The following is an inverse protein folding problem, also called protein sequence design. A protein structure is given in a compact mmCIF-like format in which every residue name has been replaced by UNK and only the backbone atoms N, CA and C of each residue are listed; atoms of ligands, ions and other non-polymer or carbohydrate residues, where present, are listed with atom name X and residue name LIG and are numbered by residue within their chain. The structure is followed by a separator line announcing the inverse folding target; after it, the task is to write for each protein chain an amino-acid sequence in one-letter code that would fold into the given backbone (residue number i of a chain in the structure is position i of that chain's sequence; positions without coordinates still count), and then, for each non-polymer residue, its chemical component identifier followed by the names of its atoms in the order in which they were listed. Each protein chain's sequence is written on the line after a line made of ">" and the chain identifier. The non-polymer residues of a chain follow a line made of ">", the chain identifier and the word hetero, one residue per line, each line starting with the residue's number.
data_IF_513523279257
#
_entry.id   IF_513523279257
#
_cell.length_a   1.000
_cell.length_b   1.000
_cell.length_c   1.000
_cell.angle_alpha   90.00
_cell.angle_beta   90.00
_cell.angle_gamma   90.00
#
_symmetry.space_group_name_H-M   'P 1'
#
loop_
_entity.id
_entity.type
_entity.pdbx_description
1 polymer ?
#
# COMPACT_ATOMS: atom_id res chain seq x y z
N UNK A 1 -2.42 6.17 -12.20
CA UNK A 1 -2.11 5.80 -11.12
C UNK A 1 -2.82 6.07 -10.39
N UNK A 2 -3.13 5.33 -9.45
CA UNK A 2 -4.11 5.40 -8.12
C UNK A 2 -4.14 6.47 -7.50
N UNK A 3 -5.31 7.20 -6.96
CA UNK A 3 -5.65 8.43 -6.19
C UNK A 3 -7.47 8.55 -6.34
N UNK A 4 -7.51 9.08 -5.46
CA UNK A 4 -9.23 9.56 -5.79
C UNK A 4 -9.31 10.38 -6.76
N UNK A 5 -11.06 10.08 -6.98
CA UNK A 5 -11.29 10.58 -8.33
C UNK A 5 -11.66 12.08 -7.44
N UNK A 6 -12.22 11.99 -6.40
CA UNK A 6 -12.95 12.91 -5.58
C UNK A 6 -12.88 12.55 -4.27
N UNK A 7 -12.41 14.28 -3.70
CA UNK A 7 -12.19 14.32 -1.81
C UNK A 7 -13.74 15.02 -1.59
N UNK A 8 -13.56 14.77 -0.17
CA UNK A 8 -14.54 15.78 0.76
C UNK A 8 -13.34 16.89 1.01
N UNK A 9 -11.86 16.56 1.72
CA UNK A 9 -11.69 18.05 1.63
C UNK A 9 -10.23 17.90 1.10
N UNK A 10 -9.56 18.93 1.00
CA UNK A 10 -8.67 19.04 0.08
C UNK A 10 -7.65 18.39 0.31
N UNK A 11 -7.42 18.97 1.85
CA UNK A 11 -5.89 19.03 3.00
C UNK A 11 -6.24 18.28 3.83
N UNK A 12 -5.17 17.41 4.83
CA UNK A 12 -5.40 16.57 5.75
C UNK A 12 -4.28 16.62 6.61
N UNK A 13 -4.53 16.58 7.87
CA UNK A 13 -3.26 16.63 9.07
C UNK A 13 -2.53 15.29 8.62
N UNK A 14 -1.19 15.42 8.97
CA UNK A 14 -0.35 14.06 8.81
C UNK A 14 -0.67 13.29 9.98
N UNK A 15 -0.65 13.81 11.18
CA UNK A 15 -1.12 13.08 12.01
C UNK A 15 0.36 11.94 12.41
N UNK A 16 -0.64 10.94 13.08
CA UNK A 16 0.45 9.86 13.31
C UNK A 16 -0.28 8.82 13.07
N UNK A 17 0.04 7.36 13.15
CA UNK A 17 -0.26 5.97 12.96
C UNK A 17 -0.09 5.12 14.13
N UNK A 18 -1.26 5.16 14.80
CA UNK A 18 -1.21 4.57 15.89
C UNK A 18 -2.05 3.03 16.32
N UNK A 19 -1.90 2.42 16.83
CA UNK A 19 -2.49 1.16 16.94
C UNK A 19 -2.34 -0.32 16.06
N UNK A 20 -3.00 -1.05 16.16
CA UNK A 20 -3.13 -2.57 14.88
C UNK A 20 -4.26 -2.38 14.12
N UNK A 21 -4.24 -3.08 12.99
CA UNK A 21 -4.95 -2.94 11.90
C UNK A 21 -5.99 -3.81 12.87
N UNK A 22 -7.71 -3.75 12.39
CA UNK A 22 -8.83 -4.40 12.70
C UNK A 22 -9.38 -4.50 11.68
N UNK A 23 -9.22 -3.84 10.81
CA UNK A 23 -10.14 -4.32 9.25
C UNK A 23 -8.85 -4.71 8.14
N UNK A 24 -9.32 -4.99 7.37
CA UNK A 24 -7.74 -5.51 6.18
C UNK A 24 -7.09 -6.29 6.91
N UNK A 25 -7.13 -7.41 8.60
CA UNK A 25 -6.30 -7.54 9.04
C UNK A 25 -6.10 -9.28 8.83
N UNK A 26 -7.08 -9.94 7.83
CA UNK A 26 -6.83 -11.39 7.11
C UNK A 26 -7.18 -11.25 5.77
N UNK A 27 -6.84 -12.48 5.37
CA UNK A 27 -7.05 -12.72 3.98
C UNK A 27 -8.35 -12.94 3.42
N UNK A 28 -9.11 -12.45 2.82
CA UNK A 28 -10.18 -12.44 2.40
C UNK A 28 -10.76 -13.10 1.08
N UNK A 29 -9.69 -12.95 -0.27
CA UNK A 29 -10.08 -13.03 -1.43
C UNK A 29 -9.09 -14.13 -1.93
N UNK A 30 -7.24 -14.40 -1.48
CA UNK A 30 -6.77 -14.90 -2.23
C UNK A 30 -6.13 -15.99 -0.61
N UNK A 31 -5.41 -16.62 -1.40
CA UNK A 31 -4.61 -18.31 -0.70
C UNK A 31 -3.16 -17.55 -0.09
N UNK A 32 -2.50 -16.26 -0.17
CA UNK A 32 -1.47 -15.95 -0.14
C UNK A 32 -1.41 -14.11 -0.22
N UNK A 33 -0.81 -13.82 0.80
CA UNK A 33 -0.85 -12.21 0.90
C UNK A 33 0.52 -11.62 1.86
N UNK A 34 0.43 -10.12 1.64
CA UNK A 34 1.71 -9.57 1.86
C UNK A 34 0.78 -8.38 3.12
N UNK A 35 1.56 -8.70 4.25
CA UNK A 35 0.93 -8.06 5.79
C UNK A 35 1.91 -7.12 5.91
N UNK A 36 1.40 -6.16 6.44
CA UNK A 36 2.62 -4.98 7.04
C UNK A 36 3.00 -5.23 8.50
N UNK A 37 4.42 -5.13 8.51
CA UNK A 37 4.90 -5.07 10.34
C UNK A 37 4.55 -3.65 10.60
N UNK A 38 5.31 -2.81 10.21
CA UNK A 38 5.69 -1.57 10.50
C UNK A 38 4.15 -0.49 9.97
N UNK A 39 3.88 0.88 10.62
CA UNK A 39 2.96 1.48 10.38
C UNK A 39 3.94 2.24 9.47
N UNK A 40 3.64 2.85 8.60
CA UNK A 40 3.89 4.02 7.56
C UNK A 40 2.73 4.71 6.89
N UNK A 41 2.80 5.62 5.94
CA UNK A 41 1.81 6.26 4.43
C UNK A 41 2.58 6.16 3.11
N UNK A 42 1.94 4.80 2.82
CA UNK A 42 2.54 3.77 1.65
C UNK A 42 1.77 5.23 0.16
N UNK A 43 2.58 5.66 -0.34
CA UNK A 43 2.36 6.56 -1.59
C UNK A 43 1.63 5.38 -2.91
N UNK A 44 0.68 5.95 -3.73
CA UNK A 44 0.26 5.42 -4.90
C UNK A 44 0.89 4.85 -5.81
N UNK A 45 2.83 5.67 -6.23
CA UNK A 45 3.82 5.33 -6.59
C UNK A 45 4.44 3.88 -6.20
N UNK A 46 4.19 3.68 -5.07
CA UNK A 46 4.50 2.49 -4.54
C UNK A 46 3.76 1.41 -3.92
N UNK A 47 2.55 1.76 -4.17
CA UNK A 47 1.43 0.86 -4.37
C UNK A 47 1.87 0.29 -5.82
N UNK A 48 1.53 0.99 -6.79
CA UNK A 48 1.62 0.67 -8.08
C UNK A 48 2.89 0.10 -9.04
N UNK A 49 3.50 0.56 -8.00
CA UNK A 49 5.25 -0.52 -8.39
C UNK A 49 5.23 -1.74 -7.96
N UNK A 50 4.84 -2.04 -6.69
CA UNK A 50 4.63 -3.22 -5.83
C UNK A 50 3.43 -4.23 -6.80
N UNK A 51 2.65 -3.83 -7.12
CA UNK A 51 1.34 -4.38 -7.98
C UNK A 51 2.22 -4.64 -9.05
N UNK A 52 3.05 -4.11 -9.57
CA UNK A 52 3.54 -4.40 -11.25
C UNK A 52 4.80 -5.30 -11.03
N UNK A 53 5.23 -5.11 -10.63
CA UNK A 53 6.82 -6.34 -9.67
C UNK A 53 5.68 -7.73 -9.49
N UNK A 54 5.04 -7.41 -8.63
CA UNK A 54 3.80 -9.13 -8.47
C UNK A 54 3.72 -9.80 -9.53
N UNK A 55 3.00 -8.70 -9.90
CA UNK A 55 1.89 -9.57 -11.79
C UNK A 55 3.59 -9.96 -12.57
N UNK A 56 4.54 -8.98 -12.93
CA UNK A 56 5.63 -9.52 -13.93
C UNK A 56 6.47 -10.63 -13.04
N UNK A 57 6.34 -10.91 -12.21
CA UNK A 57 6.96 -12.10 -11.53
C UNK A 57 6.19 -13.40 -11.69
N UNK A 58 4.68 -12.96 -11.65
CA UNK A 58 3.91 -14.26 -11.85
C UNK A 58 3.70 -14.91 -13.24
N UNK A 59 3.74 -13.93 -14.45
CA UNK A 59 3.61 -13.42 -15.34
C UNK A 59 2.03 -13.93 -16.25
N UNK A 60 1.37 -12.70 -15.71
CA UNK A 60 0.50 -12.44 -15.30
C UNK A 60 -0.68 -13.84 -15.30
N UNK A 61 -0.07 -15.00 -14.75
CA UNK A 61 -0.71 -15.95 -13.99
C UNK A 61 -1.41 -15.51 -13.17
N UNK A 62 -2.66 -16.68 -12.02
CA UNK A 62 -3.27 -15.94 -11.12
C UNK A 62 -4.40 -15.05 -11.21
N UNK A 63 -4.67 -14.59 -9.61
CA UNK A 63 -4.84 -13.33 -9.44
C UNK A 63 -4.42 -12.60 -8.12
N UNK A 64 -4.42 -11.24 -8.11
CA UNK A 64 -3.76 -10.26 -7.39
C UNK A 64 -5.07 -9.13 -7.17
N UNK A 65 -4.93 -8.72 -5.86
CA UNK A 65 -5.86 -7.73 -5.32
C UNK A 65 -5.27 -6.91 -4.40
N UNK A 66 -5.29 -5.30 -4.61
CA UNK A 66 -4.80 -4.56 -3.67
C UNK A 66 -5.72 -4.53 -2.99
N UNK A 67 -5.32 -4.23 -1.55
CA UNK A 67 -6.06 -4.32 -0.13
C UNK A 67 -5.86 -2.94 -0.09
N UNK A 68 -5.14 -2.22 -0.84
CA UNK A 68 -4.95 -0.53 0.17
C UNK A 68 -5.08 0.16 -1.46
N UNK A 69 -5.76 1.44 -0.79
CA UNK A 69 -5.78 2.68 -1.69
C UNK A 69 -5.46 4.15 -1.08
N UNK A 70 -4.90 4.82 -1.81
CA UNK A 70 -3.80 6.09 -1.17
C UNK A 70 -5.38 6.88 -1.40
N UNK A 71 -5.76 7.49 -0.08
CA UNK A 71 -6.87 8.27 -0.08
C UNK A 71 -6.74 9.53 0.58
N UNK A 72 -5.41 9.44 0.99
CA UNK A 72 -5.23 10.72 2.12
C UNK A 72 -4.10 11.99 1.45
N UNK A 73 -4.59 13.10 1.10
CA UNK A 73 -4.03 13.68 0.57
C UNK A 73 -2.63 14.41 1.12
N UNK A 74 -1.37 13.89 0.37
CA UNK A 74 -0.08 14.83 0.79
C UNK A 74 0.70 15.98 0.22
N UNK A 75 0.61 16.94 1.08
CA UNK A 75 0.74 18.32 0.80
C UNK A 75 2.45 18.98 0.68
N UNK A 76 3.18 19.46 -0.38
CA UNK A 76 4.44 19.78 -0.03
C UNK A 76 4.58 21.15 -1.22
N UNK A 77 5.50 21.67 -0.63
CA UNK A 77 5.78 23.18 -0.95
C UNK A 77 6.70 23.08 -1.95
N UNK A 78 7.16 23.60 -3.11
CA UNK A 78 8.49 23.41 -3.47
C UNK A 78 9.51 23.83 -3.06
N UNK A 79 10.41 23.45 -3.21
CA UNK A 79 12.24 24.03 -2.53
C UNK A 79 12.05 25.33 -2.86
N UNK A 80 12.21 26.19 -3.70
CA UNK A 80 12.42 27.99 -3.63
C UNK A 80 11.28 28.35 -2.81
N UNK A 81 10.51 28.00 -2.31
CA UNK A 81 9.35 28.81 -1.41
C UNK A 81 9.85 28.94 -0.41
N UNK A 82 9.43 29.97 0.21
CA UNK A 82 9.59 30.22 1.67
C UNK A 82 8.95 29.59 2.37
N UNK A 83 9.23 29.69 4.12
CA UNK A 83 8.35 28.83 5.16
C UNK A 83 7.06 29.62 4.81
N UNK A 84 6.11 29.59 5.28
CA UNK A 84 4.55 30.20 5.98
C UNK A 84 3.67 30.34 4.71
N UNK A 85 2.93 31.38 5.00
CA UNK A 85 2.05 31.91 4.10
C UNK A 85 1.23 30.35 3.67
N UNK A 86 0.85 29.27 4.71
CA UNK A 86 -0.38 28.35 4.51
C UNK A 86 0.16 27.50 4.21
N UNK A 87 -0.29 26.32 4.37
CA UNK A 87 -0.12 25.02 4.06
C UNK A 87 0.06 25.14 2.27
N UNK A 88 1.00 23.83 1.92
CA UNK A 88 0.96 23.48 0.29
C UNK A 88 0.20 23.01 -0.46
N UNK A 89 -0.10 23.03 -1.41
CA UNK A 89 -0.95 22.37 -2.45
C UNK A 89 -0.66 20.74 -2.28
N UNK A 90 -1.83 20.09 -2.04
CA UNK A 90 -1.79 18.58 -2.48
C UNK A 90 -1.10 18.41 -3.96
N UNK A 91 0.30 17.29 -3.30
CA UNK A 91 1.05 17.00 -4.81
C UNK A 91 0.78 15.47 -4.87
N UNK A 92 0.54 14.66 -3.77
CA UNK A 92 0.06 12.84 -4.16
C UNK A 92 -0.97 12.22 -3.15
N UNK A 93 -1.34 11.40 -2.76
CA UNK A 93 -2.23 10.84 -1.88
C UNK A 93 -1.37 9.62 -1.78
N UNK A 94 -1.80 8.91 -0.17
CA UNK A 94 -1.02 7.71 0.33
C UNK A 94 -2.24 7.20 1.34
N UNK A 95 -1.87 6.08 1.60
CA UNK A 95 -2.50 5.13 2.48
C UNK A 95 -1.77 5.37 3.18
N UNK A 96 -2.55 5.33 4.67
CA UNK A 96 -1.60 5.02 5.96
C UNK A 96 -2.59 3.50 6.52
N UNK A 97 -1.02 2.81 6.44
CA UNK A 97 -1.14 1.49 7.35
C UNK A 97 -0.47 1.32 8.25
N UNK A 98 -1.81 0.41 9.08
CA UNK A 98 -1.28 -0.04 10.90
C UNK A 98 -0.57 -1.23 10.74
N UNK A 99 0.30 -1.31 11.12
CA UNK A 99 0.89 -3.08 11.47
C UNK A 99 -0.17 -4.10 11.30
N UNK A 100 0.13 -5.02 10.81
CA UNK A 100 -1.31 -6.20 10.33
C UNK A 100 -1.91 -5.79 9.53
N UNK A 101 -2.21 -4.99 8.70
CA UNK A 101 -3.05 -4.89 7.56
C UNK A 101 -2.29 -5.59 6.20
N UNK A 102 -3.42 -5.91 5.38
CA UNK A 102 -2.90 -6.52 4.45
C UNK A 102 -2.93 -6.30 3.32
N UNK A 103 -1.62 -5.87 2.62
CA UNK A 103 -1.32 -4.69 1.25
C UNK A 103 -2.01 -5.42 0.14
N UNK A 104 -1.76 -6.41 -0.19
CA UNK A 104 -1.69 -7.65 -1.56
C UNK A 104 -2.53 -8.89 -1.10
N UNK A 105 -3.42 -9.15 -2.11
CA UNK A 105 -3.72 -11.40 -2.08
C UNK A 105 -3.27 -11.25 -3.29
N UNK A 106 -3.10 -12.76 -3.15
CA UNK A 106 -2.71 -13.46 -4.42
C UNK A 106 -3.27 -14.80 -4.65
N UNK A 107 -4.01 -15.35 -5.46
CA UNK A 107 -4.44 -16.53 -5.83
C UNK A 107 -4.03 -17.43 -6.99
N UNK A 108 -4.10 -18.26 -6.98
CA UNK A 108 -3.77 -19.18 -8.33
C UNK A 108 -2.49 -19.73 -9.35
N UNK A 109 -1.61 -19.28 -7.92
CA UNK A 109 -0.48 -20.13 -8.52
C UNK A 109 0.32 -20.73 -7.36
N UNK A 110 0.95 -21.09 -6.83
CA UNK A 110 2.04 -22.31 -6.49
C UNK A 110 2.60 -21.35 -5.24
N UNK A 111 2.78 -22.18 -4.15
CA UNK A 111 3.20 -21.48 -2.53
C UNK A 111 4.71 -20.93 -3.19
N UNK A 112 5.05 -21.41 -4.02
CA UNK A 112 6.53 -20.62 -4.13
C UNK A 112 6.59 -19.51 -4.94
N UNK A 113 5.99 -19.87 -6.00
CA UNK A 113 5.40 -18.18 -6.91
C UNK A 113 5.22 -17.05 -6.32
N UNK A 114 3.99 -17.76 -5.20
CA UNK A 114 3.19 -16.81 -4.24
C UNK A 114 4.73 -16.28 -3.60
N UNK A 115 5.20 -16.38 -3.11
CA UNK A 115 5.83 -16.10 -1.60
C UNK A 115 6.90 -15.39 -2.59
N UNK A 116 7.56 -15.60 -3.61
CA UNK A 116 9.10 -14.99 -4.15
C UNK A 116 8.04 -13.40 -5.07
N UNK A 117 6.91 -13.77 -5.30
CA UNK A 117 5.92 -12.67 -6.43
C UNK A 117 6.16 -11.60 -5.13
N UNK A 118 5.63 -12.13 -3.67
CA UNK A 118 5.24 -10.95 -3.00
C UNK A 118 6.72 -10.82 -2.29
N UNK A 119 7.48 -11.35 -1.99
CA UNK A 119 9.25 -10.59 -1.74
C UNK A 119 9.21 -9.24 -2.84
N UNK A 120 9.26 -10.09 -3.78
CA UNK A 120 9.67 -8.49 -4.79
C UNK A 120 8.37 -7.24 -4.82
N UNK A 121 7.62 -7.70 -4.95
CA UNK A 121 6.79 -6.27 -4.21
C UNK A 121 6.73 -6.03 -2.73
N UNK A 122 7.22 -6.47 -2.02
CA UNK A 122 8.05 -6.12 -0.44
C UNK A 122 8.84 -4.92 -0.88
N UNK A 123 9.71 -5.06 -2.19
CA UNK A 123 10.94 -4.58 -1.95
C UNK A 123 10.49 -2.39 -2.74
N UNK A 124 9.58 -2.57 -3.31
CA UNK A 124 9.38 -1.55 -3.86
C UNK A 124 8.29 -0.75 -3.12
N UNK A 125 8.26 -1.54 -1.56
CA UNK A 125 7.18 -0.67 -0.14
C UNK A 125 8.46 0.10 0.91
N UNK A 126 7.71 0.78 1.62
CA UNK A 126 8.87 1.81 2.65
C UNK A 126 9.03 1.05 3.76
N UNK A 127 7.72 -0.10 4.05
CA UNK A 127 7.83 -0.84 5.50
C UNK A 127 8.84 -2.29 5.43
N UNK A 128 8.50 -2.89 6.53
CA UNK A 128 8.79 -4.05 6.66
C UNK A 128 7.38 -4.96 6.52
N UNK A 129 7.44 -5.85 6.03
CA UNK A 129 6.39 -6.69 5.41
C UNK A 129 6.73 -8.24 5.74
N UNK A 130 5.48 -9.32 5.66
CA UNK A 130 5.62 -10.50 6.11
C UNK A 130 4.35 -11.36 4.88
N UNK A 131 4.97 -12.36 4.51
CA UNK A 131 4.08 -12.96 3.36
C UNK A 131 3.25 -14.07 4.56
N UNK A 132 1.79 -14.26 3.98
CA UNK A 132 0.74 -15.20 5.29
C UNK A 132 0.16 -15.80 4.55
N UNK A 133 0.53 -17.18 5.13
CA UNK A 133 -0.70 -18.07 3.61
C UNK A 133 -1.97 -18.45 4.78
N UNK A 134 -3.12 -18.52 3.87
CA UNK A 134 -4.73 -18.48 4.47
C UNK A 134 -4.44 -20.50 5.12
N UNK A 135 -5.20 -20.64 6.08
CA UNK A 135 -5.39 -21.19 6.43
C UNK A 135 -6.85 -22.29 6.08
N UNK A 136 -6.21 -23.47 5.55
CA UNK A 136 -7.50 -24.11 4.70
C UNK A 136 -8.23 -24.69 5.45
#
# INVERSE_FOLDING_TARGET
>A
MLQPTRTKFRKAFKGRIHGKATRAAVLNYGQFGLKAIQPERVIGKQIEAARVALTRYMKRTGKVWTRVFPNIPVSKKPIEVRMGKGKGSPEFYACRVKPGRILFEVDGVSEQIAKEALYKASAKLPIKTKTIKRFA
#
